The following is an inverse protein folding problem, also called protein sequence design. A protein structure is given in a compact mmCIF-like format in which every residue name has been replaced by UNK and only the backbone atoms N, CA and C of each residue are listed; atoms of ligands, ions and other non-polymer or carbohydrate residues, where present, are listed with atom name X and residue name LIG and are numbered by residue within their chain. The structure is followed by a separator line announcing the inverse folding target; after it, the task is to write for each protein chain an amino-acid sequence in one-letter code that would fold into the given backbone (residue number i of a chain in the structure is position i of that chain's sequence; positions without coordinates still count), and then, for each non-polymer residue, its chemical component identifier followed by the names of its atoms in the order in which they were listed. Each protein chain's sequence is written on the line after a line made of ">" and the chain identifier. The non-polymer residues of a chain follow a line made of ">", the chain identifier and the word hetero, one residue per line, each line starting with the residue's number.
data_IF_020410150149
#
_entry.id   IF_020410150149
#
_cell.length_a   1.000
_cell.length_b   1.000
_cell.length_c   1.000
_cell.angle_alpha   90.00
_cell.angle_beta   90.00
_cell.angle_gamma   90.00
#
_symmetry.space_group_name_H-M   'P 1'
#
loop_
_entity.id
_entity.type
_entity.pdbx_description
1 polymer ?
#
# COMPACT_ATOMS: atom_id res chain seq x y z
N UNK A 1 -7.47 0.04 5.46
CA UNK A 1 -6.16 -0.59 4.38
C UNK A 1 -4.78 -0.25 5.05
N UNK A 2 -4.70 -0.43 5.98
CA UNK A 2 -3.14 0.30 6.72
C UNK A 2 -2.85 -0.57 7.39
N UNK A 3 -3.52 -1.40 8.19
CA UNK A 3 -3.48 -3.04 9.50
C UNK A 3 -2.72 -3.93 8.64
N UNK A 4 -2.89 -4.27 7.55
CA UNK A 4 -2.99 -5.52 6.92
C UNK A 4 -2.22 -5.54 5.45
N UNK A 5 -1.52 -5.99 5.00
CA UNK A 5 -0.35 -6.16 3.75
C UNK A 5 -1.99 -5.98 2.46
N UNK A 6 -2.05 -5.51 1.58
CA UNK A 6 -2.90 -5.47 0.77
C UNK A 6 -2.63 -6.22 -0.21
N UNK A 7 -3.28 -7.39 -0.61
CA UNK A 7 -3.00 -8.35 -1.64
C UNK A 7 -2.42 -7.84 -3.03
N UNK A 8 -1.71 -8.57 -3.53
CA UNK A 8 -0.91 -7.82 -5.29
C UNK A 8 -1.74 -7.12 -5.79
N UNK A 9 -2.50 -7.73 -6.44
CA UNK A 9 -4.08 -7.77 -7.47
C UNK A 9 -4.38 -6.76 -7.01
N UNK A 10 -5.09 -6.42 -5.79
CA UNK A 10 -5.87 -5.55 -5.19
C UNK A 10 -4.94 -4.08 -5.76
N UNK A 11 -3.97 -4.02 -5.18
CA UNK A 11 -2.80 -3.07 -5.23
C UNK A 11 -2.57 -2.52 -6.76
N UNK A 12 -2.55 -3.78 -7.61
CA UNK A 12 -2.26 -3.29 -9.02
C UNK A 12 -3.79 -3.15 -9.92
N UNK A 13 -5.07 -3.15 -9.49
CA UNK A 13 -6.11 -2.98 -9.56
C UNK A 13 -6.46 -1.77 -9.69
N UNK A 14 -6.23 -1.14 -8.47
CA UNK A 14 -5.78 0.04 -7.79
C UNK A 14 -4.85 1.44 -8.70
N UNK A 15 -3.58 0.52 -8.83
CA UNK A 15 -2.62 1.58 -10.01
C UNK A 15 -3.01 1.23 -11.13
N UNK A 16 -3.87 0.48 -11.76
CA UNK A 16 -4.91 0.49 -13.17
C UNK A 16 -5.76 1.57 -13.13
N UNK A 17 -6.40 1.95 -12.53
CA UNK A 17 -7.21 2.81 -12.42
C UNK A 17 -6.94 4.37 -12.44
N UNK A 18 -5.71 4.56 -11.49
CA UNK A 18 -4.59 5.81 -11.37
C UNK A 18 -4.13 5.51 -12.90
N UNK A 19 -3.71 4.89 -13.84
CA UNK A 19 -3.54 5.20 -14.75
C UNK A 19 -4.33 5.40 -16.08
N UNK A 20 -5.74 4.72 -15.62
CA UNK A 20 -6.90 4.76 -16.72
C UNK A 20 -7.74 6.03 -16.48
N UNK A 21 -7.46 6.95 -14.63
CA UNK A 21 -7.85 8.33 -14.86
C UNK A 21 -6.56 9.41 -15.70
N UNK A 22 -5.94 9.27 -15.07
CA UNK A 22 -4.39 10.15 -16.14
C UNK A 22 -4.07 10.34 -16.99
N UNK A 23 -4.58 8.79 -17.79
CA UNK A 23 -4.50 8.79 -19.38
C UNK A 23 -5.48 8.89 -20.19
N UNK A 24 -6.66 9.42 -19.03
CA UNK A 24 -7.98 9.15 -20.15
C UNK A 24 -8.50 8.67 -20.86
N UNK A 25 -8.21 6.97 -20.89
CA UNK A 25 -9.09 6.44 -21.73
C UNK A 25 -10.49 6.27 -21.31
N UNK A 26 -11.52 6.48 -22.58
CA UNK A 26 -12.34 5.94 -22.21
C UNK A 26 -12.38 4.78 -23.07
N UNK A 27 -13.65 3.34 -22.24
CA UNK A 27 -13.63 2.01 -22.64
C UNK A 27 -13.61 2.18 -24.14
N UNK A 28 -13.70 3.10 -25.09
CA UNK A 28 -14.40 2.87 -26.62
C UNK A 28 -12.78 3.44 -27.27
N UNK A 29 -11.66 4.24 -26.64
CA UNK A 29 -10.35 4.68 -26.87
C UNK A 29 -9.13 4.60 -25.98
N UNK A 30 -8.66 3.58 -26.46
CA UNK A 30 -6.97 4.21 -26.08
C UNK A 30 -6.36 4.87 -26.14
N UNK A 31 -6.02 5.80 -25.69
CA UNK A 31 -5.45 7.19 -25.84
C UNK A 31 -3.82 6.84 -25.66
N UNK A 32 -2.65 7.28 -26.45
CA UNK A 32 -1.31 6.82 -26.32
C UNK A 32 -0.56 7.22 -25.44
N UNK A 33 0.47 6.66 -24.37
CA UNK A 33 0.85 6.80 -23.23
C UNK A 33 2.13 6.88 -23.77
N UNK A 34 3.33 8.80 -23.76
CA UNK A 34 3.75 9.27 -23.80
C UNK A 34 5.04 9.12 -23.12
N UNK A 35 4.58 9.09 -21.80
CA UNK A 35 4.94 9.23 -20.39
C UNK A 35 4.94 7.58 -19.75
N UNK A 36 6.09 6.47 -19.48
CA UNK A 36 5.89 5.47 -18.72
C UNK A 36 5.46 5.52 -17.27
N UNK A 37 4.58 4.80 -16.94
CA UNK A 37 3.89 4.68 -15.03
C UNK A 37 4.98 5.25 -14.43
N UNK A 38 6.18 4.40 -14.59
CA UNK A 38 7.03 3.96 -13.65
C UNK A 38 7.86 5.69 -13.51
N UNK A 39 8.06 6.51 -14.58
CA UNK A 39 8.26 7.71 -14.82
C UNK A 39 7.37 8.90 -13.70
N UNK A 40 6.10 8.62 -13.63
CA UNK A 40 4.94 9.16 -13.42
C UNK A 40 4.98 9.16 -11.88
N UNK A 41 5.09 7.76 -11.43
CA UNK A 41 5.02 7.54 -10.01
C UNK A 41 6.27 8.09 -9.01
N UNK A 42 7.20 8.25 -9.76
CA UNK A 42 8.71 8.88 -9.38
C UNK A 42 8.44 9.42 -8.71
N UNK A 43 9.65 10.33 -8.18
CA UNK A 43 9.84 11.70 -7.52
C UNK A 43 9.99 12.83 -8.35
N UNK A 44 9.31 14.17 -8.02
CA UNK A 44 9.59 15.28 -9.09
C UNK A 44 11.40 15.70 -9.39
N UNK A 45 11.79 15.08 -7.91
CA UNK A 45 13.76 15.55 -8.09
C UNK A 45 14.04 14.30 -9.19
N UNK A 46 13.07 12.66 -9.14
CA UNK A 46 14.08 12.43 -10.17
C UNK A 46 13.34 12.79 -11.35
N UNK A 47 12.24 13.77 -11.97
CA UNK A 47 11.71 14.06 -12.78
C UNK A 47 10.72 13.44 -13.32
N UNK A 48 9.87 12.64 -12.40
CA UNK A 48 8.91 12.42 -12.14
C UNK A 48 7.87 13.20 -11.97
N UNK A 49 6.17 13.15 -11.69
CA UNK A 49 5.10 13.71 -11.40
C UNK A 49 5.19 13.64 -9.93
N UNK A 50 5.66 12.63 -9.01
CA UNK A 50 5.56 12.70 -7.36
C UNK A 50 3.95 12.01 -7.25
N UNK A 51 3.38 11.33 -7.36
CA UNK A 51 2.32 10.96 -7.87
C UNK A 51 2.53 9.07 -6.95
N UNK A 52 3.74 8.53 -6.58
CA UNK A 52 3.98 7.93 -5.68
C UNK A 52 3.08 6.19 -6.13
N UNK A 53 4.10 5.17 -5.77
CA UNK A 53 3.62 3.77 -6.09
C UNK A 53 2.63 3.48 -4.79
N UNK A 54 1.38 2.92 -5.04
CA UNK A 54 0.98 2.53 -3.86
C UNK A 54 1.30 1.53 -2.93
N UNK A 55 1.83 0.05 -3.91
CA UNK A 55 2.65 -0.58 -3.31
C UNK A 55 3.16 -0.22 -1.78
N UNK A 56 4.36 0.80 -2.42
CA UNK A 56 5.13 1.40 -1.67
C UNK A 56 4.72 2.22 -0.52
N UNK A 57 3.05 2.84 -0.74
CA UNK A 57 2.25 3.70 0.36
C UNK A 57 2.08 2.41 1.29
N UNK A 58 1.46 1.44 1.03
CA UNK A 58 1.00 0.30 1.66
C UNK A 58 2.03 -0.05 2.83
N UNK A 59 3.40 -0.01 2.04
CA UNK A 59 4.16 -0.53 3.24
C UNK A 59 4.73 -0.15 3.87
N UNK A 60 4.72 1.50 3.80
CA UNK A 60 4.89 2.58 4.53
C UNK A 60 4.20 3.02 5.59
N UNK A 61 2.63 2.45 5.50
CA UNK A 61 2.01 2.79 6.28
C UNK A 61 1.53 1.53 7.12
N UNK A 62 1.87 0.18 6.69
CA UNK A 62 2.30 -0.94 7.93
C UNK A 62 3.18 -0.56 8.69
N UNK A 63 4.80 -0.19 8.35
CA UNK A 63 5.42 0.18 9.25
C UNK A 63 4.81 1.81 10.23
N UNK A 64 4.00 2.17 9.92
CA UNK A 64 3.62 3.21 10.66
C UNK A 64 3.20 3.28 11.76
N UNK A 65 2.19 1.66 11.83
CA UNK A 65 0.99 1.26 12.09
C UNK A 65 1.60 0.67 13.22
N UNK A 66 2.99 -0.71 12.88
CA UNK A 66 3.46 -1.12 13.56
C UNK A 66 4.12 -0.54 14.36
N UNK A 67 5.13 0.63 13.93
CA UNK A 67 5.62 1.46 15.12
C UNK A 67 4.84 2.12 16.62
N UNK A 68 3.34 2.25 15.74
CA UNK A 68 2.38 3.28 16.84
C UNK A 68 1.85 1.89 17.66
N UNK A 69 1.78 0.70 17.22
CA UNK A 69 1.29 -0.22 17.84
C UNK A 69 2.36 -0.67 18.97
N UNK A 70 3.82 -0.44 18.72
CA UNK A 70 4.93 -0.79 19.63
C UNK A 70 4.48 0.85 20.76
N UNK A 71 4.88 1.27 20.13
CA UNK A 71 4.48 2.64 20.87
C UNK A 71 3.40 3.00 22.17
N UNK A 72 2.17 2.96 21.45
CA UNK A 72 0.85 2.91 21.81
C UNK A 72 0.53 1.36 22.40
N UNK A 73 1.22 0.36 23.14
CA UNK A 73 0.94 -0.65 23.36
C UNK A 73 -0.20 -0.82 24.63
N UNK A 74 -0.50 0.40 25.16
CA UNK A 74 -1.39 0.08 26.28
C UNK A 74 -3.20 0.81 25.93
N UNK A 75 -2.49 0.83 24.69
CA UNK A 75 -4.06 1.81 24.25
C UNK A 75 -5.40 0.42 24.19
N UNK A 76 -6.38 0.81 24.21
CA UNK A 76 -7.64 -0.29 24.12
C UNK A 76 -7.22 -1.20 22.74
N UNK A 77 -7.56 -0.08 21.60
CA UNK A 77 -6.96 -1.07 19.75
C UNK A 77 -5.54 -1.78 20.03
N UNK A 78 -4.72 -0.98 20.51
CA UNK A 78 -3.69 -2.00 20.33
C UNK A 78 -3.80 -3.57 21.50
N UNK A 79 -4.56 -3.17 22.33
CA UNK A 79 -4.53 -4.69 23.21
C UNK A 79 -5.70 -5.91 22.24
N UNK A 80 -6.68 -4.68 21.56
CA UNK A 80 -7.73 -5.81 21.20
C UNK A 80 -6.90 -6.38 19.52
N UNK A 81 -6.32 -5.75 18.84
CA UNK A 81 -5.34 -5.92 17.42
C UNK A 81 -4.41 -7.18 18.08
N UNK A 82 -4.09 -7.23 19.37
CA UNK A 82 -2.99 -7.87 19.68
C UNK A 82 -3.35 -9.43 20.70
N UNK A 83 -4.54 -8.79 21.23
CA UNK A 83 -5.60 -10.14 21.82
C UNK A 83 -6.23 -10.93 20.19
N UNK A 84 -6.77 -10.59 19.34
CA UNK A 84 -7.54 -10.67 17.85
C UNK A 84 -6.55 -11.52 17.34
N UNK A 85 -5.13 -10.95 16.87
CA UNK A 85 -4.15 -11.84 16.09
C UNK A 85 -2.86 -12.62 17.11
N UNK A 86 -3.19 -12.37 17.88
CA UNK A 86 -2.52 -13.20 19.06
C UNK A 86 -0.77 -12.89 18.76
N UNK A 87 -0.40 -11.42 18.34
CA UNK A 87 0.75 -10.92 18.37
C UNK A 87 1.54 -10.90 19.33
N UNK A 88 0.79 -11.36 20.39
CA UNK A 88 2.26 -11.38 21.84
C UNK A 88 3.19 -12.04 21.55
N UNK A 89 3.15 -13.73 20.80
CA UNK A 89 4.13 -14.57 20.80
C UNK A 89 4.65 -14.31 19.53
N UNK A 90 4.27 -13.92 18.38
CA UNK A 90 4.25 -13.86 17.20
C UNK A 90 4.78 -12.17 16.59
N UNK A 91 5.76 -11.41 17.13
CA UNK A 91 5.26 -9.82 16.97
C UNK A 91 5.50 -9.64 15.37
N UNK A 92 6.60 -10.54 14.86
CA UNK A 92 7.22 -10.35 13.07
C UNK A 92 6.12 -10.99 12.23
N UNK A 93 4.93 -11.58 12.48
CA UNK A 93 3.74 -12.13 11.46
C UNK A 93 3.32 -10.77 11.06
N UNK A 94 3.25 -9.41 12.13
CA UNK A 94 2.70 -8.60 11.67
C UNK A 94 2.94 -8.06 9.77
N UNK A 95 4.17 -8.27 9.83
CA UNK A 95 4.98 -7.76 8.44
C UNK A 95 5.52 -9.34 7.65
N UNK A 96 5.29 -10.09 8.01
CA UNK A 96 5.02 -11.42 7.37
C UNK A 96 3.72 -12.21 6.45
N UNK A 97 4.49 -11.98 5.26
CA UNK A 97 3.28 -12.72 4.44
C UNK A 97 2.51 -13.61 4.84
N UNK A 98 1.41 -13.71 5.25
CA UNK A 98 0.02 -15.04 5.25
C UNK A 98 0.14 -14.76 3.66
N UNK A 99 1.22 -16.41 3.25
CA UNK A 99 0.68 -16.61 1.75
C UNK A 99 -0.24 -17.35 2.08
N UNK A 100 -1.74 -16.58 1.26
CA UNK A 100 -2.96 -16.72 0.92
C UNK A 100 -2.65 -17.55 0.11
N UNK A 101 -2.67 -19.13 0.50
CA UNK A 101 -2.79 -19.74 -1.25
C UNK A 101 -3.91 -20.38 -1.82
#
# INVERSE_FOLDING_TARGET
>A
MSLFRAPIDVTEELEKIRRKFLWGGNEEKNKIHWVSWEKVIASKDLGGLGVGSISALNIALLVKWWWRLKSESSSLWARAIIGLHNLKNKPADYLVKKKIT
#
